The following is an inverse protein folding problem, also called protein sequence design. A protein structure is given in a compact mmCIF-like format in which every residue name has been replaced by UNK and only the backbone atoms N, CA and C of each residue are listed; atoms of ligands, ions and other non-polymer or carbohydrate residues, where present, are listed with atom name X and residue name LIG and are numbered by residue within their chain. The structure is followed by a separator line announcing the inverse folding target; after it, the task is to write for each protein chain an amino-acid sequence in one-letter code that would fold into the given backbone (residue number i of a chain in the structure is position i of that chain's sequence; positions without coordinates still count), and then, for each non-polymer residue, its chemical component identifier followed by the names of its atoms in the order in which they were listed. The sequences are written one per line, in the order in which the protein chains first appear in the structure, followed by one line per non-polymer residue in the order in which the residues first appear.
data_IF_727006180028
#
_entry.id   IF_727006180028
#
_cell.length_a   1.000
_cell.length_b   1.000
_cell.length_c   1.000
_cell.angle_alpha   90.00
_cell.angle_beta   90.00
_cell.angle_gamma   90.00
#
_symmetry.space_group_name_H-M   'P 1'
#
loop_
_entity.id
_entity.type
_entity.pdbx_description
1 polymer ?
#
# COMPACT_ATOMS: atom_id res chain seq x y z
N UNK A 1 4.63 -2.73 -19.99
CA UNK A 1 3.54 -2.47 -18.87
C UNK A 1 4.25 -1.82 -17.86
N UNK A 2 3.20 -1.44 -17.25
CA UNK A 2 3.82 -0.60 -15.95
C UNK A 2 4.17 -1.23 -14.73
N UNK A 3 5.33 -0.36 -13.46
CA UNK A 3 6.26 -1.18 -12.92
C UNK A 3 5.20 -0.59 -11.59
N UNK A 4 5.19 -1.80 -10.03
CA UNK A 4 4.39 -1.41 -9.26
C UNK A 4 5.67 -1.41 -8.16
N UNK A 5 5.85 -0.49 -7.00
CA UNK A 5 6.29 -0.98 -5.71
C UNK A 5 4.86 -0.78 -4.72
N UNK A 6 5.66 -2.33 -3.88
CA UNK A 6 4.63 -1.92 -2.81
C UNK A 6 5.73 -1.87 -1.51
N UNK A 7 4.65 -0.81 -0.71
CA UNK A 7 5.08 0.24 0.12
C UNK A 7 4.66 -0.60 1.65
N UNK A 8 5.28 -1.67 2.38
CA UNK A 8 4.89 -2.11 3.77
C UNK A 8 5.08 -1.45 4.73
N UNK A 9 4.41 -0.96 5.79
CA UNK A 9 4.29 -0.19 6.55
C UNK A 9 4.56 -1.18 8.19
N UNK A 10 5.42 -1.56 9.07
CA UNK A 10 5.28 -2.61 10.03
C UNK A 10 5.80 -2.22 11.45
N UNK A 11 5.31 -2.78 12.54
CA UNK A 11 5.42 -2.36 14.05
C UNK A 11 5.53 -3.11 14.50
N UNK A 12 6.52 -3.70 15.81
CA UNK A 12 6.42 -4.72 16.48
C UNK A 12 6.03 -6.21 16.41
N UNK A 13 5.44 -6.50 15.03
CA UNK A 13 5.71 -7.85 14.90
C UNK A 13 6.03 -8.66 13.55
N UNK A 14 7.15 -9.07 14.04
CA UNK A 14 7.79 -9.51 12.42
C UNK A 14 7.10 -10.65 11.97
N UNK A 15 6.36 -11.74 13.19
CA UNK A 15 5.88 -12.50 11.57
C UNK A 15 4.12 -11.95 11.27
N UNK A 16 3.44 -10.92 11.78
CA UNK A 16 2.71 -10.34 10.52
C UNK A 16 3.70 -9.72 9.40
N UNK A 17 4.82 -8.92 9.32
CA UNK A 17 5.54 -8.40 8.23
C UNK A 17 5.69 -9.50 7.53
N UNK A 18 6.52 -10.43 8.05
CA UNK A 18 6.54 -11.87 7.26
C UNK A 18 5.71 -12.68 6.54
N UNK A 19 4.49 -12.28 6.82
CA UNK A 19 3.10 -13.22 6.13
C UNK A 19 2.78 -12.05 5.18
N UNK A 20 2.24 -10.41 5.58
CA UNK A 20 2.69 -9.82 4.28
C UNK A 20 3.93 -9.65 3.39
N UNK A 21 5.01 -9.99 3.96
CA UNK A 21 6.12 -9.76 2.20
C UNK A 21 5.32 -11.54 1.94
N UNK A 22 5.35 -12.47 2.32
CA UNK A 22 5.14 -13.41 1.81
C UNK A 22 3.80 -13.70 0.62
N UNK A 23 3.13 -13.06 1.24
CA UNK A 23 1.72 -12.35 0.44
C UNK A 23 1.59 -11.36 -0.68
N UNK A 24 2.80 -10.84 -0.76
CA UNK A 24 3.13 -9.80 -1.79
C UNK A 24 3.86 -10.66 -3.17
N UNK A 25 4.65 -11.25 -2.24
CA UNK A 25 5.65 -12.66 -3.09
C UNK A 25 4.66 -13.58 -4.41
N UNK A 26 3.70 -14.06 -3.52
CA UNK A 26 2.63 -15.24 -3.98
C UNK A 26 1.18 -14.41 -4.86
N UNK A 27 1.50 -13.46 -5.09
CA UNK A 27 0.60 -12.60 -5.53
C UNK A 27 0.76 -12.78 -7.31
N UNK A 28 -0.37 -13.07 -7.81
CA UNK A 28 -0.39 -13.44 -9.45
C UNK A 28 0.05 -12.26 -10.31
N UNK A 29 0.48 -11.33 -10.20
CA UNK A 29 1.58 -10.30 -10.32
C UNK A 29 2.29 -9.84 -9.06
N UNK A 30 3.56 -10.13 -9.32
CA UNK A 30 4.86 -9.82 -7.95
C UNK A 30 4.65 -8.52 -8.13
N UNK A 31 5.00 -7.57 -7.58
CA UNK A 31 5.70 -6.57 -6.96
C UNK A 31 6.86 -5.99 -7.99
N UNK A 32 6.77 -5.56 -8.96
CA UNK A 32 8.78 -4.72 -9.46
C UNK A 32 9.90 -4.52 -8.07
N UNK A 33 9.06 -3.82 -7.03
CA UNK A 33 9.91 -3.04 -5.98
C UNK A 33 8.52 -3.61 -4.33
N UNK A 34 9.60 -4.19 -3.86
CA UNK A 34 8.68 -3.97 -2.24
C UNK A 34 9.83 -3.41 -1.71
N UNK A 35 9.09 -2.07 -0.37
CA UNK A 35 9.84 -1.36 0.56
C UNK A 35 9.87 -1.90 1.77
N UNK A 36 9.77 -2.27 2.61
CA UNK A 36 9.74 -2.62 3.73
C UNK A 36 10.32 -1.13 5.07
N UNK A 37 9.26 -0.73 5.89
CA UNK A 37 9.63 0.01 6.81
C UNK A 37 9.00 -0.36 8.03
N UNK A 38 9.98 -0.57 9.15
CA UNK A 38 9.19 -1.36 10.41
C UNK A 38 10.04 -0.99 11.08
N UNK A 39 9.23 -0.52 12.22
CA UNK A 39 9.71 -0.09 14.07
C UNK A 39 9.86 -0.82 14.81
N UNK A 40 10.40 -1.33 15.56
CA UNK A 40 10.94 -2.03 16.75
C UNK A 40 10.44 -3.20 16.22
N UNK A 41 11.45 -3.45 15.45
CA UNK A 41 11.25 -5.07 14.83
C UNK A 41 12.61 -5.17 14.33
N UNK A 42 13.75 -6.28 14.32
CA UNK A 42 14.97 -6.80 13.89
C UNK A 42 14.85 -6.97 13.01
N UNK A 43 15.31 -6.67 11.51
CA UNK A 43 15.15 -6.90 10.19
C UNK A 43 16.31 -7.88 10.05
N UNK A 44 17.00 -7.81 10.34
CA UNK A 44 18.71 -8.83 10.56
C UNK A 44 18.33 -9.96 9.72
N UNK A 45 17.01 -11.20 10.33
CA UNK A 45 16.81 -12.20 9.37
C UNK A 45 15.96 -12.18 8.42
N UNK A 46 15.29 -11.14 7.90
CA UNK A 46 14.12 -10.67 6.93
C UNK A 46 15.65 -9.90 6.03
N UNK A 47 16.60 -9.10 5.97
CA UNK A 47 16.99 -8.96 5.12
C UNK A 47 17.85 -10.01 4.24
N UNK A 48 18.20 -11.01 4.93
CA UNK A 48 19.05 -12.41 5.14
C UNK A 48 18.24 -13.21 4.61
N UNK A 49 16.92 -13.66 4.52
CA UNK A 49 15.96 -14.42 4.05
C UNK A 49 15.78 -13.69 2.48
N UNK A 50 15.66 -12.71 2.73
CA UNK A 50 14.60 -11.56 1.60
C UNK A 50 15.73 -10.44 0.78
N UNK A 51 16.94 -11.01 0.14
CA UNK A 51 17.97 -9.97 0.01
C UNK A 51 17.67 -9.03 -1.41
N UNK A 52 16.75 -9.65 -2.96
CA UNK A 52 15.95 -8.60 -3.07
C UNK A 52 15.10 -7.28 -2.05
N UNK A 53 14.69 -7.14 -1.60
CA UNK A 53 13.34 -6.31 -0.46
C UNK A 53 14.43 -5.53 -0.16
N UNK A 54 13.92 -4.03 -0.05
CA UNK A 54 14.40 -2.83 0.76
C UNK A 54 14.03 -2.69 1.79
N UNK A 55 14.99 -2.95 2.79
CA UNK A 55 14.24 -2.85 4.38
C UNK A 55 15.04 -1.63 5.20
N UNK A 56 13.91 -0.89 5.37
CA UNK A 56 14.20 0.41 6.22
C UNK A 56 13.93 0.00 7.48
N UNK A 57 14.64 0.37 8.57
CA UNK A 57 14.65 0.62 10.51
C UNK A 57 14.05 1.98 10.29
N UNK A 58 13.11 2.19 10.93
CA UNK A 58 11.92 3.50 11.32
C UNK A 58 11.94 3.89 12.71
N UNK A 59 12.32 4.96 13.17
CA UNK A 59 11.91 5.06 14.68
C UNK A 59 10.21 5.33 14.70
N UNK A 60 9.65 4.52 15.83
CA UNK A 60 8.56 4.40 15.87
C UNK A 60 7.37 6.13 16.82
N UNK A 61 7.54 6.79 15.64
CA UNK A 61 6.67 8.41 15.85
C UNK A 61 5.41 8.11 16.74
N UNK A 62 4.61 7.24 17.05
CA UNK A 62 2.95 6.88 17.17
C UNK A 62 2.50 8.07 16.42
N UNK A 63 2.61 7.84 14.95
CA UNK A 63 2.14 8.51 14.04
C UNK A 63 1.33 7.53 13.03
N UNK A 64 0.89 6.83 13.39
CA UNK A 64 0.12 5.24 12.85
C UNK A 64 0.76 4.86 11.44
N UNK A 65 2.18 5.32 11.45
CA UNK A 65 2.70 4.71 10.15
C UNK A 65 3.04 5.74 9.03
N UNK A 66 2.03 7.15 9.10
CA UNK A 66 2.18 8.04 8.41
C UNK A 66 3.22 8.40 7.88
N UNK A 67 5.12 8.74 8.84
CA UNK A 67 5.49 8.47 8.22
C UNK A 67 6.25 7.72 7.40
N UNK A 68 6.30 6.62 7.90
CA UNK A 68 6.89 5.57 6.87
C UNK A 68 6.12 5.74 5.77
N UNK A 69 4.80 5.74 5.77
CA UNK A 69 3.86 5.84 4.13
C UNK A 69 4.61 6.67 3.15
N UNK A 70 4.93 8.14 3.98
CA UNK A 70 5.88 8.97 3.43
C UNK A 70 7.02 8.74 2.59
N UNK A 71 7.59 8.60 3.90
CA UNK A 71 8.78 8.27 3.43
C UNK A 71 9.13 6.98 2.13
N UNK A 72 8.02 5.81 2.62
CA UNK A 72 8.44 4.92 1.28
C UNK A 72 7.59 5.51 0.39
N UNK A 73 6.75 6.28 0.07
CA UNK A 73 6.50 6.87 -1.64
C UNK A 73 8.06 7.61 -1.91
N UNK A 74 8.68 8.62 -1.13
CA UNK A 74 9.72 8.77 -1.45
C UNK A 74 10.62 7.97 -1.96
N UNK A 75 10.72 7.00 -1.49
CA UNK A 75 11.72 5.68 -1.92
C UNK A 75 11.14 5.05 -3.11
N UNK A 76 10.03 5.34 -3.66
CA UNK A 76 9.44 4.33 -4.44
C UNK A 76 10.08 4.76 -6.22
N UNK A 77 10.42 3.74 -6.62
CA UNK A 77 11.15 3.89 -8.08
C UNK A 77 10.11 3.39 -9.34
N UNK A 78 9.11 2.82 -9.03
CA UNK A 78 7.97 2.72 -10.14
C UNK A 78 7.26 3.07 -10.36
N UNK A 79 6.21 2.83 -11.99
CA UNK A 79 5.12 4.39 -11.73
C UNK A 79 3.58 4.50 -11.29
N UNK A 80 3.69 2.97 -10.38
CA UNK A 80 2.32 3.00 -9.16
C UNK A 80 3.01 2.36 -8.10
N UNK A 81 2.19 3.03 -7.53
CA UNK A 81 2.69 2.81 -6.15
C UNK A 81 1.71 2.21 -4.66
N UNK A 82 1.26 1.30 -3.96
CA UNK A 82 0.34 1.37 -3.13
C UNK A 82 0.90 0.78 -1.61
N UNK A 83 0.05 1.09 -0.47
CA UNK A 83 0.55 0.46 0.60
C UNK A 83 -0.12 -0.29 1.24
N UNK A 84 0.80 -1.30 1.81
CA UNK A 84 0.27 -2.50 2.58
C UNK A 84 0.77 -2.33 4.12
N UNK A 85 -0.20 -2.84 4.90
CA UNK A 85 -0.48 -2.85 6.10
C UNK A 85 0.17 -4.10 6.93
N UNK A 86 1.10 -4.54 7.71
CA UNK A 86 1.25 -6.15 8.18
C UNK A 86 0.76 -6.40 8.85
N UNK A 87 -0.76 -5.59 9.29
CA UNK A 87 -2.22 -6.13 10.24
C UNK A 87 -3.19 -6.81 8.81
N UNK A 88 -2.81 -6.66 7.53
CA UNK A 88 -4.19 -6.62 6.85
C UNK A 88 -3.98 -7.79 6.23
N UNK A 89 -5.11 -8.33 5.36
CA UNK A 89 -4.85 -9.32 4.11
C UNK A 89 -5.38 -9.00 2.92
N UNK A 90 -4.61 -9.16 1.44
CA UNK A 90 -5.36 -9.03 0.48
C UNK A 90 -5.21 -10.31 -0.37
N UNK A 91 -6.28 -10.04 -1.57
CA UNK A 91 -6.70 -11.12 -2.49
C UNK A 91 -5.53 -11.28 -3.09
N UNK A 92 -5.03 -12.96 -3.98
CA UNK A 92 -3.95 -12.85 -4.59
C UNK A 92 -3.97 -12.45 -5.92
N UNK A 93 -4.96 -12.29 -6.36
CA UNK A 93 -5.41 -11.44 -8.19
C UNK A 93 -5.21 -9.69 -7.70
N UNK A 94 -5.14 -9.29 -5.73
CA UNK A 94 -5.45 -7.86 -5.90
C UNK A 94 -4.40 -6.96 -6.94
N UNK A 95 -2.98 -7.13 -7.02
CA UNK A 95 -2.12 -6.36 -7.69
C UNK A 95 -2.47 -6.91 -9.18
N UNK A 96 -2.35 -7.60 -9.68
CA UNK A 96 -2.66 -7.60 -11.08
C UNK A 96 -4.16 -7.36 -11.38
N UNK A 97 -5.35 -7.23 -10.93
CA UNK A 97 -6.49 -6.40 -11.08
C UNK A 97 -6.48 -5.43 -11.09
N UNK A 98 -5.53 -4.46 -9.94
CA UNK A 98 -5.32 -3.22 -10.20
C UNK A 98 -4.58 -2.55 -10.72
N UNK A 99 -3.16 -3.24 -11.16
CA UNK A 99 -2.59 -3.02 -12.40
C UNK A 99 -3.56 -3.05 -13.39
N UNK A 100 -3.94 -3.75 -14.21
CA UNK A 100 -4.22 -3.70 -15.25
C UNK A 100 -5.71 -2.74 -15.19
N UNK A 101 -5.82 -2.23 -14.75
CA UNK A 101 -6.97 -1.00 -14.49
C UNK A 101 -6.07 0.27 -14.98
N UNK A 102 -4.76 0.29 -14.07
CA UNK A 102 -3.77 0.94 -14.39
C UNK A 102 -3.32 1.65 -15.15
N UNK A 103 -2.70 0.55 -16.19
CA UNK A 103 -2.33 0.41 -17.60
C UNK A 103 -3.21 0.66 -18.55
N UNK A 104 -4.63 0.77 -18.37
CA UNK A 104 -5.97 1.06 -19.55
C UNK A 104 -5.66 2.70 -19.33
N UNK A 105 -4.88 2.91 -18.29
CA UNK A 105 -4.43 4.41 -18.23
C UNK A 105 -5.46 5.41 -16.69
N UNK A 106 -5.72 4.51 -16.32
CA UNK A 106 -5.90 5.55 -14.84
C UNK A 106 -5.01 6.11 -13.99
N UNK A 107 -5.38 6.85 -13.29
CA UNK A 107 -4.36 7.73 -12.25
C UNK A 107 -4.27 7.28 -11.00
N UNK A 108 -5.09 6.72 -10.55
CA UNK A 108 -5.64 6.29 -9.46
C UNK A 108 -7.05 5.00 -9.85
N UNK A 109 -6.33 3.50 -9.11
CA UNK A 109 -6.98 2.60 -8.98
C UNK A 109 -7.49 1.83 -7.58
N UNK A 110 -8.83 1.84 -7.09
CA UNK A 110 -9.41 1.52 -5.55
C UNK A 110 -10.42 0.18 -5.99
N UNK A 111 -10.57 -0.55 -4.95
CA UNK A 111 -11.32 -1.67 -5.10
C UNK A 111 -11.92 -1.97 -3.98
N UNK A 112 -13.35 -2.49 -3.61
CA UNK A 112 -13.85 -2.64 -2.40
C UNK A 112 -13.22 -3.62 -1.17
N UNK A 113 -13.21 -2.93 0.20
CA UNK A 113 -12.76 -3.83 0.72
C UNK A 113 -13.60 -3.81 1.92
N UNK A 114 -12.93 -5.16 3.04
CA UNK A 114 -13.70 -5.64 4.33
C UNK A 114 -15.12 -4.95 4.90
N UNK A 115 -14.64 -3.58 4.98
CA UNK A 115 -16.05 -2.48 5.79
C UNK A 115 -16.77 -2.14 4.35
N UNK A 116 -16.03 -1.77 3.32
CA UNK A 116 -16.68 -1.03 1.98
C UNK A 116 -16.61 -1.48 0.97
N UNK A 117 -17.77 -1.60 -0.03
CA UNK A 117 -17.80 -2.07 -1.57
C UNK A 117 -18.03 -0.66 -2.26
N UNK A 118 -18.44 0.40 -1.93
CA UNK A 118 -19.34 1.63 -2.73
C UNK A 118 -17.71 2.38 -3.49
N UNK A 119 -18.70 2.48 -4.61
CA UNK A 119 -17.67 3.44 -5.49
C UNK A 119 -17.38 4.96 -5.26
N UNK A 120 -16.66 5.05 -4.31
CA UNK A 120 -16.57 6.69 -3.68
C UNK A 120 -14.78 6.54 -3.04
N UNK A 121 -14.13 7.05 -3.77
CA UNK A 121 -12.67 7.24 -3.48
C UNK A 121 -12.69 8.59 -2.93
N UNK A 122 -12.71 8.62 -1.82
CA UNK A 122 -12.90 9.97 -0.50
C UNK A 122 -12.06 9.01 0.71
N UNK A 123 -12.34 9.66 2.07
CA UNK A 123 -11.53 9.82 3.52
C UNK A 123 -13.23 9.48 3.72
N UNK A 124 -13.02 8.37 4.35
CA UNK A 124 -14.14 7.41 5.39
C UNK A 124 -14.90 6.24 4.06
N UNK A 125 -14.50 6.33 2.72
CA UNK A 125 -15.01 5.28 2.33
C UNK A 125 -13.24 4.18 1.90
N UNK A 126 -12.59 5.19 1.90
CA UNK A 126 -11.05 4.50 1.22
C UNK A 126 -10.10 4.73 2.25
N UNK A 127 -9.23 3.52 2.36
CA UNK A 127 -8.31 3.67 3.65
C UNK A 127 -6.75 2.83 2.65
N UNK A 128 -5.43 3.02 3.35
CA UNK A 128 -4.17 3.00 2.56
C UNK A 128 -4.36 1.61 1.95
N UNK A 129 -4.68 0.21 2.76
CA UNK A 129 -4.59 -0.79 1.52
C UNK A 129 -5.93 -1.11 0.50
N UNK A 130 -6.59 0.15 0.25
CA UNK A 130 -7.28 -0.51 -1.10
C UNK A 130 -7.54 0.03 -1.86
N UNK A 131 -6.28 0.99 -2.52
CA UNK A 131 -6.33 1.69 -4.12
C UNK A 131 -4.36 1.68 -3.98
N UNK A 132 -4.28 1.81 -5.20
CA UNK A 132 -3.16 1.87 -6.03
C UNK A 132 -3.26 3.12 -6.79
N UNK A 133 -2.02 4.38 -6.74
CA UNK A 133 -1.81 5.01 -7.80
C UNK A 133 -0.63 6.02 -8.32
N UNK A 134 -0.49 6.18 -9.58
CA UNK A 134 0.78 6.63 -10.02
C UNK A 134 1.35 7.33 -9.10
N UNK A 135 2.60 7.04 -9.05
CA UNK A 135 3.71 7.68 -8.04
C UNK A 135 3.89 9.08 -8.29
N UNK A 136 3.68 9.65 -9.38
CA UNK A 136 3.78 11.48 -9.88
C UNK A 136 2.99 11.44 -8.97
N UNK A 137 1.27 11.10 -9.05
CA UNK A 137 0.41 12.15 -8.75
C UNK A 137 0.44 11.98 -7.23
N UNK A 138 0.97 10.78 -6.55
CA UNK A 138 0.93 10.79 -5.07
C UNK A 138 2.25 11.76 -5.02
N UNK A 139 3.38 11.51 -5.10
CA UNK A 139 4.15 12.76 -4.94
C UNK A 139 3.66 13.86 -4.93
N UNK A 140 2.90 14.48 -5.76
CA UNK A 140 2.46 16.18 -6.15
C UNK A 140 1.02 16.22 -5.51
N UNK A 141 0.44 14.87 -5.01
CA UNK A 141 -0.39 15.12 -3.59
C UNK A 141 -0.35 15.43 -2.49
N UNK A 142 1.07 14.84 -2.09
CA UNK A 142 2.23 14.91 -0.82
C UNK A 142 1.67 14.52 0.28
N UNK A 143 2.00 12.75 0.60
CA UNK A 143 1.83 12.74 2.27
C UNK A 143 2.44 13.37 3.36
N UNK A 144 2.05 14.08 3.64
CA UNK A 144 2.22 15.45 4.52
C UNK A 144 1.91 15.41 6.24
N UNK A 145 0.56 15.13 6.30
CA UNK A 145 0.10 15.00 7.13
C UNK A 145 0.54 14.02 8.24
N UNK A 146 0.18 13.93 9.63
CA UNK A 146 0.67 12.67 10.74
C UNK A 146 -0.81 12.88 11.91
N UNK A 147 -1.86 13.15 11.49
CA UNK A 147 -2.62 12.87 12.26
C UNK A 147 -3.57 11.89 12.00
N UNK A 148 -4.52 11.50 12.91
CA UNK A 148 -5.33 9.99 12.93
C UNK A 148 -5.92 10.06 11.22
N UNK A 149 -6.15 11.03 10.69
CA UNK A 149 -7.15 10.68 9.01
C UNK A 149 -6.14 11.04 8.68
N UNK A 150 -4.80 11.14 8.72
CA UNK A 150 -4.10 11.84 7.58
C UNK A 150 -3.87 10.42 6.26
N UNK A 151 -3.98 9.28 6.55
CA UNK A 151 -4.70 8.72 4.64
C UNK A 151 -5.45 8.79 4.50
N UNK A 152 -6.77 9.06 4.87
CA UNK A 152 -8.20 9.98 4.08
C UNK A 152 -8.08 11.19 3.41
N UNK A 153 -7.11 12.60 4.29
CA UNK A 153 -6.66 13.64 3.79
C UNK A 153 -5.96 13.49 2.55
N UNK A 154 -5.02 12.35 2.37
CA UNK A 154 -3.98 12.18 1.55
C UNK A 154 -4.83 11.81 0.42
N UNK A 155 -5.92 10.33 0.51
CA UNK A 155 -6.79 10.46 -0.31
C UNK A 155 -7.81 11.20 -1.18
N UNK A 156 -8.37 12.50 -0.42
CA UNK A 156 -8.88 13.56 -0.72
C UNK A 156 -8.25 14.80 -2.14
N UNK A 157 -6.60 14.41 -1.64
CA UNK A 157 -5.54 15.18 -2.38
C UNK A 157 -5.58 14.54 -3.84
N UNK A 158 -5.32 12.83 -3.53
CA UNK A 158 -4.95 12.40 -4.90
C UNK A 158 -6.72 12.82 -5.83
N UNK A 159 -7.37 12.45 -5.28
CA UNK A 159 -8.95 12.70 -5.46
C UNK A 159 -9.05 13.71 -6.44
N UNK A 160 -9.03 14.89 -5.96
CA UNK A 160 -8.65 16.14 -6.68
C UNK A 160 -7.86 16.77 -7.22
N UNK A 161 -6.77 15.91 -7.77
CA UNK A 161 -5.60 16.16 -8.92
C UNK A 161 -5.78 15.19 -10.17
N UNK A 162 -6.22 13.86 -9.58
CA UNK A 162 -6.38 12.34 -10.43
C UNK A 162 -7.46 13.06 -12.05
N UNK A 163 -6.79 12.73 -13.21
CA UNK A 163 -7.64 13.41 -14.29
C UNK A 163 -8.42 11.93 -13.91
N UNK A 164 -8.31 10.24 -14.32
CA UNK A 164 -8.90 9.49 -13.99
C UNK A 164 -9.09 8.04 -13.21
N UNK A 165 -9.67 8.58 -12.20
CA UNK A 165 -9.94 7.35 -11.00
C UNK A 165 -10.70 6.27 -11.31
N UNK A 166 -10.16 4.95 -11.45
CA UNK A 166 -11.64 3.57 -11.38
C UNK A 166 -11.69 3.11 -9.70
N UNK A 167 -12.79 2.22 -9.57
CA UNK A 167 -13.30 1.79 -8.75
C UNK A 167 -13.64 0.24 -9.93
N UNK A 168 -12.99 -0.93 -8.62
CA UNK A 168 -12.78 -2.17 -8.80
C UNK A 168 -13.81 -2.32 -8.22
N UNK A 169 -15.01 -3.12 -8.48
CA UNK A 169 -16.25 -3.69 -7.52
C UNK A 169 -16.07 -5.08 -7.09
N UNK A 170 -15.13 -5.17 -6.10
CA UNK A 170 -14.53 -6.44 -6.09
C UNK A 170 -14.11 -6.16 -4.56
N UNK A 171 -13.89 -7.11 -3.43
CA UNK A 171 -13.63 -6.84 -2.13
C UNK A 171 -11.87 -7.65 -2.31
N UNK A 172 -10.93 -7.05 -2.88
CA UNK A 172 -9.39 -7.55 -2.61
C UNK A 172 -8.84 -6.97 -1.64
N UNK A 173 -9.24 -6.41 -0.45
CA UNK A 173 -8.54 -6.18 0.74
C UNK A 173 -9.23 -6.24 1.84
N UNK A 174 -8.36 -7.09 2.90
CA UNK A 174 -9.37 -7.03 4.24
C UNK A 174 -8.47 -6.55 5.04
N UNK A 175 -9.56 -5.62 5.89
CA UNK A 175 -8.99 -4.98 6.83
C UNK A 175 -8.98 -5.56 7.74
N UNK A 176 -7.70 -5.48 9.08
CA UNK A 176 -7.65 -6.04 10.27
C UNK A 176 -8.00 -7.73 10.42
N UNK A 177 -7.68 -8.22 8.63
CA UNK A 177 -8.70 -9.57 8.93
C UNK A 177 -6.94 -10.65 8.24
N UNK A 178 -6.72 -11.14 9.02
CA UNK A 178 -5.63 -12.20 8.96
C UNK A 178 -6.07 -13.74 8.07
N UNK A 179 -6.18 -13.44 6.62
CA UNK A 179 -6.69 -15.01 6.10
C UNK A 179 -5.72 -15.77 6.09
N UNK A 180 -5.72 -16.71 6.65
CA UNK A 180 -4.53 -17.70 5.99
C UNK A 180 -5.39 -18.69 4.83
N UNK A 181 -4.39 -18.36 3.74
CA UNK A 181 -5.04 -18.30 2.14
C UNK A 181 -4.22 -19.97 1.95
#
# INVERSE_FOLDING_TARGET
MATFTAIVTAHADEAAMLRTINSLLAQTRVPNEIIVLASDISLSEAERAYPAIRFHPEPNLSDWGHDKRAKGLDLAASDYSGWFNHDDSYDKAYIEVMMSEAEAGHDAVYCGWSKSSTPNFRMGSSTSGNYIVSTALAREAGYTDRHYEADGTFINRIASKAKSVKFVPKVLYFHNEVRNG
#
